data_IF_420925300724
#
_entry.id   IF_420925300724
#
_cell.length_a   1.000
_cell.length_b   1.000
_cell.length_c   1.000
_cell.angle_alpha   90.00
_cell.angle_beta   90.00
_cell.angle_gamma   90.00
#
_symmetry.space_group_name_H-M   'P 1'
#
loop_
_entity.id
_entity.type
_entity.pdbx_description
1 polymer ?
#
# COMPACT_ATOMS: atom_id res chain seq x y z
N UNK A 1 0.36 -18.12 44.14
CA UNK A 1 0.94 -16.85 43.49
C UNK A 1 0.40 -16.26 42.26
N UNK A 2 -1.12 -16.04 42.27
CA UNK A 2 -1.23 -15.23 40.51
C UNK A 2 -0.59 -14.32 40.07
N UNK A 3 -0.45 -14.62 38.42
CA UNK A 3 0.70 -13.99 38.03
C UNK A 3 -0.17 -12.89 37.03
N UNK A 4 -0.13 -11.75 37.48
CA UNK A 4 -1.04 -10.79 37.05
C UNK A 4 -0.56 -10.14 35.39
N UNK A 5 -0.35 -11.01 34.88
CA UNK A 5 -0.48 -10.20 33.35
C UNK A 5 -0.97 -9.26 33.12
N UNK A 6 0.01 -8.09 32.72
CA UNK A 6 -0.46 -6.76 31.96
C UNK A 6 -1.45 -6.97 30.65
N UNK A 7 -2.56 -6.36 30.63
CA UNK A 7 -3.80 -6.66 29.16
C UNK A 7 -2.58 -6.47 28.15
N UNK A 8 -2.24 -7.43 27.40
CA UNK A 8 -1.64 -7.64 25.99
C UNK A 8 -2.06 -6.24 25.13
N UNK A 9 -1.32 -5.43 24.02
CA UNK A 9 -1.40 -4.41 23.59
C UNK A 9 -1.05 -4.87 21.92
N UNK A 10 -1.74 -4.87 21.00
CA UNK A 10 -1.44 -5.16 19.71
C UNK A 10 -1.94 -4.07 18.80
N UNK A 11 -0.95 -3.86 17.71
CA UNK A 11 -1.26 -2.70 16.72
C UNK A 11 -0.74 -3.18 15.81
N UNK A 12 0.25 -2.66 14.98
CA UNK A 12 0.41 -2.33 13.49
C UNK A 12 2.05 -1.69 13.26
N UNK A 13 2.80 -2.07 12.26
CA UNK A 13 3.96 -1.29 12.18
C UNK A 13 3.37 -1.33 10.11
N UNK A 14 2.91 -0.08 10.42
CA UNK A 14 2.44 0.21 8.85
C UNK A 14 3.82 0.67 7.79
N UNK A 15 4.45 -0.09 6.49
CA UNK A 15 5.00 0.32 5.82
C UNK A 15 5.17 0.76 4.45
N UNK A 16 5.74 2.15 3.47
CA UNK A 16 5.29 1.90 2.67
C UNK A 16 5.57 1.16 1.51
N UNK A 17 5.14 1.38 0.14
CA UNK A 17 5.95 0.13 -0.98
C UNK A 17 7.19 0.21 -1.56
N UNK A 18 8.09 1.10 -0.92
CA UNK A 18 9.81 1.12 -1.05
C UNK A 18 9.97 0.45 1.03
N UNK A 19 9.17 0.05 1.45
CA UNK A 19 9.77 -0.40 2.77
C UNK A 19 10.78 0.17 3.68
N UNK A 20 10.97 1.27 3.46
CA UNK A 20 11.91 2.72 3.95
C UNK A 20 11.37 3.69 4.56
N UNK A 21 10.14 3.28 4.82
CA UNK A 21 9.09 4.38 5.66
C UNK A 21 8.29 4.01 6.79
N UNK A 22 7.60 3.98 7.66
CA UNK A 22 6.69 3.62 8.91
C UNK A 22 5.82 4.72 8.89
N UNK A 23 4.67 4.52 9.42
CA UNK A 23 3.53 5.41 10.24
C UNK A 23 3.50 5.05 11.57
N UNK A 24 4.27 6.76 12.11
CA UNK A 24 3.82 6.78 13.72
C UNK A 24 2.70 7.97 13.64
N UNK A 25 2.15 7.42 15.01
CA UNK A 25 1.09 8.41 15.54
C UNK A 25 2.11 9.51 16.76
N UNK A 26 1.15 10.31 17.50
CA UNK A 26 1.70 11.49 18.24
C UNK A 26 0.23 11.62 19.23
N UNK A 27 0.23 11.59 20.32
CA UNK A 27 -1.05 12.23 20.95
C UNK A 27 -0.29 13.99 20.96
N UNK A 28 -1.35 14.43 22.08
CA UNK A 28 -1.67 15.83 21.43
C UNK A 28 -0.52 16.64 23.09
N UNK A 29 -0.34 15.89 24.04
CA UNK A 29 0.75 16.36 24.72
C UNK A 29 2.20 16.68 24.05
N UNK A 30 2.72 17.84 24.32
CA UNK A 30 3.98 18.07 24.46
C UNK A 30 4.70 17.27 25.05
N UNK A 31 4.32 16.19 26.00
CA UNK A 31 5.04 14.60 26.81
C UNK A 31 4.73 13.91 25.88
N UNK A 32 3.89 13.97 24.70
CA UNK A 32 4.03 12.73 23.45
C UNK A 32 5.27 12.47 22.88
N UNK A 33 5.04 11.37 22.82
CA UNK A 33 6.07 10.82 21.29
C UNK A 33 5.73 9.75 20.86
N UNK A 34 6.61 10.04 19.19
CA UNK A 34 6.20 9.03 18.21
C UNK A 34 6.04 7.70 18.41
N UNK A 35 5.06 6.84 18.04
CA UNK A 35 5.00 5.55 18.91
C UNK A 35 4.10 4.83 16.94
N UNK A 36 4.41 3.53 17.26
CA UNK A 36 3.37 2.67 16.41
C UNK A 36 2.09 3.00 16.92
N UNK A 37 0.97 2.77 15.99
CA UNK A 37 -0.29 2.61 16.08
C UNK A 37 -0.61 1.03 17.18
N UNK A 38 -1.27 1.61 18.02
CA UNK A 38 -1.55 0.00 19.26
C UNK A 38 -2.43 0.64 19.91
N UNK A 39 -3.40 -0.33 20.35
CA UNK A 39 -3.64 -0.37 22.01
C UNK A 39 -4.16 -1.79 22.60
N UNK A 40 -4.93 -1.94 23.94
CA UNK A 40 -5.12 -3.01 24.10
C UNK A 40 -6.24 -3.47 23.95
N UNK A 41 -6.13 -5.51 24.46
CA UNK A 41 -7.00 -6.20 23.49
C UNK A 41 -8.38 -6.07 24.35
N UNK A 42 -9.38 -6.41 23.94
CA UNK A 42 -10.62 -6.17 24.25
C UNK A 42 -10.92 -7.73 25.00
N UNK A 43 -11.83 -8.32 25.81
CA UNK A 43 -12.05 -9.39 26.65
C UNK A 43 -12.33 -10.17 24.97
N UNK A 44 -12.08 -11.75 24.92
CA UNK A 44 -12.57 -12.17 23.90
C UNK A 44 -11.89 -12.12 22.52
N UNK A 45 -11.42 -10.94 22.25
CA UNK A 45 -10.62 -10.27 20.70
C UNK A 45 -9.56 -11.18 20.47
N UNK A 46 -9.61 -11.49 19.34
CA UNK A 46 -8.44 -12.11 18.53
C UNK A 46 -7.15 -11.28 18.36
N UNK A 47 -5.73 -11.09 18.64
CA UNK A 47 -4.78 -10.56 18.60
C UNK A 47 -4.50 -10.17 17.03
N UNK A 48 -4.94 -10.14 16.09
CA UNK A 48 -5.13 -9.73 14.52
C UNK A 48 -6.50 -8.78 14.64
N UNK A 49 -7.12 -8.74 15.18
CA UNK A 49 -8.68 -8.08 15.26
C UNK A 49 -8.72 -6.73 16.07
N UNK A 50 -8.00 -6.75 17.42
CA UNK A 50 -7.63 -5.80 18.04
C UNK A 50 -6.25 -5.10 17.44
N UNK A 51 -5.33 -5.32 16.57
CA UNK A 51 -4.68 -4.68 15.79
C UNK A 51 -5.58 -3.89 14.70
N UNK A 52 -6.16 -4.58 14.25
CA UNK A 52 -7.00 -3.53 13.07
C UNK A 52 -7.93 -2.74 13.50
N UNK A 53 -8.54 -3.08 14.84
CA UNK A 53 -9.49 -2.01 15.31
C UNK A 53 -8.73 -1.03 15.67
N UNK A 54 -7.43 -1.04 16.72
CA UNK A 54 -6.87 0.26 17.18
C UNK A 54 -6.08 1.16 15.88
N UNK A 55 -5.90 0.23 15.17
CA UNK A 55 -5.16 0.79 13.89
C UNK A 55 -6.16 1.96 13.36
N UNK A 56 -7.37 1.02 12.54
CA UNK A 56 -8.45 1.60 12.33
C UNK A 56 -9.06 3.02 13.10
N UNK A 57 -8.98 2.82 14.65
CA UNK A 57 -9.23 3.97 15.38
C UNK A 57 -8.22 5.08 15.78
N UNK A 58 -7.11 4.88 15.45
CA UNK A 58 -5.74 6.17 15.59
C UNK A 58 -5.63 6.98 14.39
N UNK A 59 -5.67 6.01 13.67
CA UNK A 59 -5.03 6.43 11.77
C UNK A 59 -6.21 6.51 11.09
N UNK A 60 -7.59 6.15 11.09
CA UNK A 60 -8.83 5.58 9.84
C UNK A 60 -8.37 5.31 9.04
N UNK A 61 -7.46 3.91 9.00
CA UNK A 61 -6.81 3.04 8.23
C UNK A 61 -6.83 1.69 8.73
N UNK A 62 -8.06 1.19 7.48
CA UNK A 62 -8.01 -0.51 7.43
C UNK A 62 -7.39 -1.44 7.37
N UNK A 63 -6.61 -1.93 7.96
CA UNK A 63 -4.88 -3.15 7.39
C UNK A 63 -5.61 -4.39 7.27
N UNK A 64 -6.92 -5.07 7.35
CA UNK A 64 -7.34 -6.20 7.17
C UNK A 64 -7.17 -6.60 5.76
N UNK A 65 -7.45 -6.07 4.96
CA UNK A 65 -6.92 -6.60 3.23
C UNK A 65 -5.69 -6.81 3.45
N UNK A 66 -4.46 -5.96 4.38
CA UNK A 66 -2.88 -6.38 4.35
C UNK A 66 -2.83 -7.24 5.77
N UNK A 67 -3.62 -7.63 5.98
CA UNK A 67 -2.83 -8.47 7.27
C UNK A 67 -2.59 -10.12 7.20
N UNK A 68 -1.48 -9.92 7.47
CA UNK A 68 -1.08 -11.47 6.93
C UNK A 68 -0.59 -12.11 8.91
N UNK A 69 -1.30 -12.79 9.48
CA UNK A 69 -1.21 -13.31 10.86
C UNK A 69 -0.08 -14.26 11.04
N UNK A 70 0.80 -14.08 10.03
CA UNK A 70 2.29 -14.59 10.27
C UNK A 70 3.13 -13.54 10.52
N UNK A 71 3.16 -12.25 9.88
CA UNK A 71 4.15 -11.42 9.74
C UNK A 71 3.68 -10.46 11.16
N UNK A 72 4.56 -10.79 12.09
CA UNK A 72 3.96 -9.65 13.20
C UNK A 72 5.72 -9.77 14.23
N UNK A 73 5.71 -9.01 14.51
CA UNK A 73 6.92 -8.69 15.79
C UNK A 73 6.32 -8.81 16.94
N UNK A 74 6.61 -9.54 18.09
CA UNK A 74 6.33 -9.69 19.59
C UNK A 74 7.25 -9.72 20.58
N UNK A 75 7.04 -8.62 21.45
CA UNK A 75 7.79 -8.65 22.91
C UNK A 75 7.27 -8.45 23.83
N UNK A 76 7.94 -9.11 24.96
CA UNK A 76 7.19 -8.77 25.95
C UNK A 76 8.23 -8.01 26.94
N UNK A 77 7.67 -6.79 27.36
CA UNK A 77 8.47 -5.62 28.14
C UNK A 77 7.48 -5.32 29.61
N UNK A 78 8.04 -5.71 30.52
CA UNK A 78 7.57 -5.38 32.01
C UNK A 78 5.94 -5.98 32.10
N UNK A 79 6.22 -7.25 31.57
CA UNK A 79 4.92 -8.42 32.30
C UNK A 79 3.86 -7.88 31.25
N UNK A 80 4.06 -6.54 30.10
CA UNK A 80 3.30 -6.92 28.83
C UNK A 80 3.80 -7.04 27.53
N UNK A 81 2.75 -7.92 27.29
CA UNK A 81 3.23 -8.32 25.72
C UNK A 81 2.23 -7.27 24.64
N UNK A 82 3.32 -7.16 23.88
CA UNK A 82 3.08 -6.11 22.88
C UNK A 82 3.41 -6.69 21.64
N UNK A 83 2.30 -7.07 20.45
CA UNK A 83 2.36 -8.10 19.17
C UNK A 83 1.99 -6.61 18.49
N UNK A 84 3.21 -7.00 17.20
CA UNK A 84 2.86 -5.76 16.02
C UNK A 84 2.98 -6.03 14.84
N UNK A 85 1.86 -6.18 14.05
CA UNK A 85 1.27 -7.14 13.00
C UNK A 85 2.36 -5.72 11.82
N UNK A 86 3.45 -6.33 10.42
CA UNK A 86 3.88 -5.70 9.57
C UNK A 86 2.95 -5.50 8.74
N UNK A 87 2.35 -4.26 8.10
CA UNK A 87 1.26 -4.21 7.19
C UNK A 87 2.58 -3.71 5.71
N UNK A 88 2.47 -4.00 4.77
CA UNK A 88 3.22 -3.86 3.67
C UNK A 88 2.93 -3.30 2.41
N UNK A 89 3.31 -2.34 1.89
CA UNK A 89 2.59 -1.98 0.39
C UNK A 89 1.62 -0.69 0.53
N UNK A 90 1.63 0.12 1.50
CA UNK A 90 0.81 0.88 1.48
C UNK A 90 1.23 2.19 1.26
N UNK A 91 0.52 2.84 0.13
CA UNK A 91 1.16 4.16 -0.84
C UNK A 91 1.32 5.47 0.50
N UNK A 92 2.30 5.98 0.29
CA UNK A 92 2.46 7.04 1.48
C UNK A 92 1.69 8.65 0.93
N UNK A 93 0.98 8.23 -0.26
CA UNK A 93 -0.42 9.07 -0.70
C UNK A 93 -1.48 8.52 -0.05
N UNK A 94 -1.65 7.53 0.71
CA UNK A 94 -2.89 7.39 1.85
C UNK A 94 -2.87 8.40 2.98
N UNK A 95 -3.88 8.85 3.01
CA UNK A 95 -4.49 9.99 3.80
C UNK A 95 -5.15 9.30 5.31
N UNK A 96 -4.23 9.52 6.28
CA UNK A 96 -4.64 9.12 7.22
C UNK A 96 -5.26 10.15 8.49
N UNK A 97 -6.87 9.74 8.93
CA UNK A 97 -7.60 10.43 9.81
C UNK A 97 -8.15 10.09 10.87
N UNK A 98 -7.90 9.96 12.07
CA UNK A 98 -8.14 9.76 13.11
C UNK A 98 -9.33 9.55 13.41
N UNK A 99 -10.09 8.42 13.80
CA UNK A 99 -11.31 8.93 14.37
C UNK A 99 -11.47 8.94 15.91
N UNK A 100 -10.70 8.86 16.46
CA UNK A 100 -10.46 8.73 17.85
C UNK A 100 -10.87 10.41 18.75
N UNK A 101 -11.47 11.22 19.29
CA UNK A 101 -11.80 12.57 19.66
C UNK A 101 -10.46 12.64 20.60
N UNK A 102 -9.40 13.86 19.97
CA UNK A 102 -8.42 14.26 20.94
C UNK A 102 -6.97 12.83 21.25
N UNK A 103 -7.41 12.06 20.78
CA UNK A 103 -6.22 11.18 20.99
C UNK A 103 -4.78 11.05 20.36
N UNK A 104 -4.98 11.53 19.41
CA UNK A 104 -4.09 11.35 18.42
C UNK A 104 -3.44 13.27 17.75
N UNK A 105 -2.71 13.53 17.40
CA UNK A 105 -2.04 15.15 17.27
C UNK A 105 -1.98 15.07 15.96
N UNK A 106 -0.67 13.85 15.96
CA UNK A 106 -0.11 13.66 14.43
C UNK A 106 0.09 12.45 13.96
N UNK A 107 0.18 12.01 12.67
CA UNK A 107 0.30 11.27 11.90
C UNK A 107 1.33 11.32 10.83
N UNK A 108 2.39 10.34 10.95
CA UNK A 108 3.61 11.15 9.71
C UNK A 108 4.58 9.67 9.72
N UNK A 109 4.77 9.58 8.15
CA UNK A 109 6.05 9.06 7.82
C UNK A 109 7.05 9.10 8.07
N UNK A 110 7.83 8.29 8.74
CA UNK A 110 9.19 8.10 9.34
C UNK A 110 9.98 6.80 8.49
N UNK A 111 11.31 7.96 8.49
CA UNK A 111 12.00 6.94 7.63
C UNK A 111 12.68 5.93 8.50
N UNK A 112 12.52 4.81 8.19
CA UNK A 112 13.20 3.92 9.12
C UNK A 112 14.78 4.28 9.54
N UNK A 113 15.89 4.88 8.73
CA UNK A 113 16.94 5.01 9.19
C UNK A 113 16.75 6.18 10.41
N UNK A 114 15.70 6.68 10.40
CA UNK A 114 15.62 8.29 11.41
C UNK A 114 15.11 7.67 12.50
N UNK A 115 14.71 6.17 12.68
CA UNK A 115 14.04 5.64 14.02
C UNK A 115 15.48 5.28 14.71
N UNK A 116 15.49 5.56 16.29
CA UNK A 116 16.68 5.17 17.00
C UNK A 116 16.74 4.12 17.13
N UNK A 117 18.37 3.41 17.66
CA UNK A 117 18.32 1.88 18.13
C UNK A 117 19.18 2.04 19.47
N UNK A 118 19.18 0.92 20.01
CA UNK A 118 19.42 0.57 21.02
C UNK A 118 21.71 0.93 20.73
N UNK A 119 22.12 1.11 19.52
CA UNK A 119 23.75 1.77 19.63
C UNK A 119 22.95 2.97 19.38
N UNK A 120 22.32 3.61 18.61
CA UNK A 120 22.75 5.49 18.74
C UNK A 120 21.66 6.01 20.00
N UNK A 121 21.50 5.39 20.97
CA UNK A 121 21.63 6.15 22.25
C UNK A 121 22.63 6.18 23.07
N UNK A 122 22.80 7.68 23.79
CA UNK A 122 23.99 8.14 24.23
C UNK A 122 23.48 7.80 25.40
N UNK A 123 24.91 6.72 26.08
CA UNK A 123 24.55 6.31 27.48
C UNK A 123 24.91 7.50 28.76
N UNK A 124 25.57 8.57 28.36
CA UNK A 124 25.14 9.85 29.17
C UNK A 124 23.88 10.17 29.40
N UNK A 125 22.96 9.97 28.65
CA UNK A 125 21.56 10.53 28.67
C UNK A 125 20.69 9.69 29.61
N UNK A 126 21.03 8.65 30.69
CA UNK A 126 20.19 7.97 31.41
C UNK A 126 19.25 6.81 31.28
N UNK A 127 19.67 5.81 31.51
CA UNK A 127 18.71 4.42 31.99
C UNK A 127 18.31 4.06 30.27
N UNK A 128 18.99 2.72 29.87
CA UNK A 128 18.77 2.39 28.86
C UNK A 128 17.26 1.56 28.82
N UNK A 129 16.42 1.97 29.80
CA UNK A 129 15.18 1.38 29.86
C UNK A 129 14.13 2.06 30.44
N UNK A 130 14.01 3.37 29.81
CA UNK A 130 13.06 4.14 29.44
C UNK A 130 12.02 3.81 28.39
N UNK A 131 11.00 3.82 28.33
CA UNK A 131 9.95 3.90 27.41
C UNK A 131 10.01 5.06 26.43
N UNK A 132 11.24 6.16 26.49
CA UNK A 132 10.89 7.11 25.45
C UNK A 132 12.55 7.55 25.46
N UNK A 133 12.41 7.74 23.65
CA UNK A 133 14.00 8.02 23.70
C UNK A 133 14.20 9.61 22.90
N UNK A 134 14.56 10.28 22.92
CA UNK A 134 15.42 11.75 22.00
C UNK A 134 16.47 11.20 21.05
N UNK A 135 15.70 11.60 19.52
CA UNK A 135 16.89 11.65 18.80
C UNK A 135 16.17 13.06 17.99
N UNK A 136 17.35 13.71 17.67
CA UNK A 136 17.25 15.05 17.26
C UNK A 136 15.67 15.90 17.76
N UNK A 137 15.74 16.64 16.99
CA UNK A 137 13.77 16.98 17.47
C UNK A 137 12.66 15.95 17.79
N UNK A 138 12.72 14.78 17.74
CA UNK A 138 11.84 13.64 17.70
C UNK A 138 12.08 13.06 18.90
N UNK A 139 10.93 13.06 19.81
CA UNK A 139 11.02 11.73 20.83
C UNK A 139 10.09 10.58 20.90
N UNK A 140 11.04 9.49 20.63
CA UNK A 140 10.06 7.94 20.66
C UNK A 140 9.83 7.61 21.56
N UNK A 141 8.60 6.73 21.90
CA UNK A 141 7.78 5.85 22.47
C UNK A 141 7.97 4.71 22.56
N UNK A 142 8.24 3.90 23.10
CA UNK A 142 8.24 1.83 22.53
C UNK A 142 8.45 1.48 20.73
N UNK A 143 9.36 2.34 20.13
CA UNK A 143 10.13 2.04 18.59
C UNK A 143 10.93 1.40 18.97
N UNK A 144 12.15 1.89 20.18
CA UNK A 144 13.57 1.64 19.96
C UNK A 144 13.54 -0.15 19.66
N UNK A 145 13.03 -0.98 20.70
CA UNK A 145 13.01 -2.30 21.04
C UNK A 145 12.60 -2.84 19.97
N UNK A 146 11.80 -2.58 18.70
CA UNK A 146 11.42 -3.52 17.41
C UNK A 146 12.06 -3.03 16.08
N UNK A 147 13.04 -1.71 16.57
CA UNK A 147 13.53 -1.65 14.94
C UNK A 147 14.64 -2.60 14.81
N UNK A 148 15.49 -3.15 15.56
CA UNK A 148 16.32 -4.16 14.93
C UNK A 148 15.64 -5.33 14.58
N UNK A 149 14.30 -6.07 14.83
CA UNK A 149 13.75 -6.94 14.37
C UNK A 149 13.23 -6.50 12.89
N UNK A 150 12.73 -5.11 12.99
CA UNK A 150 11.83 -4.64 11.56
C UNK A 150 13.23 -4.42 10.71
N UNK A 151 14.24 -4.12 10.93
CA UNK A 151 15.28 -3.70 9.73
C UNK A 151 15.35 -5.25 9.47
N UNK A 152 15.56 -6.21 10.32
CA UNK A 152 15.91 -7.59 9.25
C UNK A 152 15.00 -8.17 8.96
N UNK A 153 13.55 -8.07 9.30
CA UNK A 153 12.37 -8.22 8.36
C UNK A 153 12.19 -7.35 7.05
N UNK A 154 12.09 -6.29 7.09
CA UNK A 154 12.60 -5.60 5.66
C UNK A 154 13.62 -6.26 4.78
N UNK A 155 14.86 -6.08 5.50
CA UNK A 155 15.95 -6.87 4.58
C UNK A 155 15.71 -8.72 4.15
N UNK A 156 15.34 -9.31 4.65
CA UNK A 156 14.61 -10.14 4.30
C UNK A 156 13.38 -10.17 3.15
N UNK A 157 12.58 -9.22 3.56
CA UNK A 157 11.86 -9.27 2.74
C UNK A 157 12.19 -8.90 1.15
N UNK A 158 13.22 -7.41 1.33
CA UNK A 158 13.50 -7.12 0.20
C UNK A 158 14.49 -7.89 -0.92
N UNK A 159 15.19 -8.68 -0.51
CA UNK A 159 16.19 -10.01 -1.04
C UNK A 159 14.94 -11.16 -1.44
N UNK A 160 14.01 -11.33 -1.03
CA UNK A 160 12.93 -11.80 -1.17
C UNK A 160 12.16 -11.58 -2.53
N UNK A 161 11.55 -10.26 -2.37
CA UNK A 161 11.46 -9.31 -3.87
C UNK A 161 11.97 -9.54 -4.62
N UNK A 162 13.60 -9.00 -4.91
CA UNK A 162 14.79 -9.39 -5.69
C UNK A 162 14.48 -10.89 -6.35
N UNK A 163 14.97 -11.62 -5.70
CA UNK A 163 14.72 -12.11 -6.13
C UNK A 163 13.35 -13.42 -6.96
N UNK A 164 12.24 -13.22 -6.78
CA UNK A 164 10.86 -13.20 -7.06
C UNK A 164 10.72 -12.80 -8.87
N UNK A 165 11.72 -11.37 -8.74
CA UNK A 165 11.76 -10.22 -10.04
C UNK A 165 12.78 -10.87 -10.68
N UNK A 166 13.52 -11.42 -10.43
CA UNK A 166 14.60 -12.44 -10.92
C UNK A 166 14.16 -13.75 -11.71
N UNK A 167 13.41 -14.48 -11.26
CA UNK A 167 12.34 -15.76 -11.54
C UNK A 167 11.75 -15.05 -12.39
N UNK A 168 11.10 -14.39 -12.11
CA UNK A 168 9.88 -13.73 -13.42
C UNK A 168 10.46 -12.90 -14.59
N UNK A 169 11.67 -12.41 -14.69
CA UNK A 169 12.32 -12.07 -15.82
C UNK A 169 12.88 -13.69 -16.60
N UNK A 170 13.51 -14.39 -15.69
CA UNK A 170 13.85 -15.67 -16.48
C UNK A 170 12.78 -16.22 -17.09
N UNK A 171 11.40 -16.49 -16.34
CA UNK A 171 10.24 -17.17 -16.77
C UNK A 171 9.75 -16.35 -18.30
N UNK A 172 9.67 -15.26 -18.56
CA UNK A 172 9.25 -14.38 -19.79
C UNK A 172 9.87 -14.63 -20.49
N UNK A 173 10.85 -15.55 -21.17
CA UNK A 173 11.47 -15.52 -22.28
C UNK A 173 10.24 -15.04 -23.39
N UNK A 174 10.93 -14.09 -24.34
CA UNK A 174 10.14 -13.65 -25.31
C UNK A 174 9.78 -15.08 -26.41
N UNK A 175 8.94 -15.34 -26.50
CA UNK A 175 8.20 -16.17 -27.72
C UNK A 175 8.66 -15.82 -28.70
N UNK A 176 9.76 -15.85 -29.42
CA UNK A 176 10.23 -15.94 -30.56
C UNK A 176 8.54 -15.68 -31.79
N UNK A 177 7.94 -14.33 -32.31
CA UNK A 177 7.47 -14.52 -33.24
C UNK A 177 7.46 -15.07 -34.40
N UNK A 178 6.99 -15.95 -34.14
CA UNK A 178 6.86 -16.86 -35.45
C UNK A 178 6.44 -15.79 -36.97
N UNK A 179 7.26 -15.65 -37.84
CA UNK A 179 7.20 -14.79 -38.79
C UNK A 179 6.00 -15.01 -39.17
N UNK A 180 4.61 -14.42 -38.97
CA UNK A 180 3.45 -14.67 -39.95
C UNK A 180 3.71 -14.68 -41.53
N UNK A 181 3.50 -15.78 -42.48
CA UNK A 181 4.14 -15.97 -43.56
C UNK A 181 2.95 -14.92 -44.36
N UNK A 182 3.09 -13.96 -45.07
CA UNK A 182 2.21 -13.71 -45.89
C UNK A 182 0.93 -14.23 -46.17
N UNK A 183 -0.60 -14.82 -46.42
CA UNK A 183 -1.80 -15.21 -47.13
C UNK A 183 -1.70 -14.03 -47.71
N UNK A 184 -1.69 -14.81 -49.10
CA UNK A 184 -1.91 -14.64 -50.59
C UNK A 184 -3.50 -13.94 -50.74
N UNK A 185 -4.30 -12.85 -51.16
CA UNK A 185 -5.58 -12.61 -50.96
C UNK A 185 -5.69 -13.14 -52.89
N UNK A 186 -6.95 -13.69 -53.03
CA UNK A 186 -7.45 -13.76 -54.15
C UNK A 186 -8.26 -12.68 -54.42
N UNK A 187 -8.19 -12.24 -55.81
CA UNK A 187 -8.75 -11.13 -56.54
C UNK A 187 -10.52 -11.16 -56.88
N UNK A 188 -11.04 -9.89 -56.11
CA UNK A 188 -12.65 -9.75 -55.98
C UNK A 188 -13.11 -10.03 -57.78
N UNK A 189 -14.29 -10.80 -57.49
CA UNK A 189 -15.04 -10.79 -58.81
C UNK A 189 -15.69 -10.25 -59.83
N UNK A 190 -15.62 -9.92 -60.85
CA UNK A 190 -15.95 -9.11 -61.98
C UNK A 190 -17.34 -8.81 -62.02
N UNK A 191 -17.73 -7.54 -62.06
CA UNK A 191 -18.91 -7.31 -62.14
C UNK A 191 -19.89 -7.17 -63.50
N UNK A 192 -20.48 -8.33 -64.02
CA UNK A 192 -21.03 -8.06 -64.82
C UNK A 192 -21.68 -6.81 -65.74
N UNK A 193 -21.43 -6.15 -66.36
CA UNK A 193 -22.34 -4.83 -66.83
C UNK A 193 -22.98 -5.26 -68.02
N UNK A 194 -24.57 -5.26 -68.38
CA UNK A 194 -25.39 -5.83 -69.59
C UNK A 194 -25.70 -3.93 -70.19
N UNK A 195 -24.92 -3.92 -71.26
CA UNK A 195 -25.10 -3.33 -72.27
C UNK A 195 -25.93 -2.46 -72.16
N UNK A 196 -26.04 -0.97 -72.67
CA UNK A 196 -26.71 -0.33 -74.07
C UNK A 196 -28.06 -0.80 -74.67
N UNK A 197 -29.02 -0.16 -74.94
CA UNK A 197 -28.89 0.76 -76.50
C UNK A 197 -29.30 1.92 -76.51
N UNK A 198 -29.12 2.60 -77.06
CA UNK A 198 -29.02 3.62 -78.43
C UNK A 198 -30.52 4.72 -78.05
N UNK A 199 -29.84 5.56 -78.10
CA UNK A 199 -30.70 7.23 -78.78
C UNK A 199 -32.12 6.97 -79.01
N UNK A 200 -32.93 8.48 -78.99
CA UNK A 200 -34.04 8.47 -79.88
C UNK A 200 -35.42 8.26 -78.86
N UNK A 201 -35.75 9.04 -78.38
CA UNK A 201 -36.78 9.23 -77.60
C UNK A 201 -37.39 9.86 -76.27
N UNK A 202 -36.84 11.36 -76.58
CA UNK A 202 -37.05 12.38 -75.60
C UNK A 202 -37.11 13.98 -76.15
N UNK A 203 -37.57 13.38 -77.36
CA UNK A 203 -37.58 15.02 -78.14
C UNK A 203 -39.06 14.77 -78.52
N UNK A 204 -39.69 14.01 -77.43
CA UNK A 204 -41.51 13.96 -78.52
C UNK A 204 -42.64 13.94 -77.67
N UNK A 205 -41.73 14.80 -76.33
CA UNK A 205 -42.72 14.87 -75.14
C UNK A 205 -42.80 16.43 -75.08
N UNK A 206 -42.80 17.42 -75.30
CA UNK A 206 -42.75 19.00 -75.14
C UNK A 206 -43.69 18.80 -74.04
N UNK A 207 -43.14 19.38 -72.96
CA UNK A 207 -44.03 20.78 -71.70
C UNK A 207 -43.05 21.15 -71.28
N UNK A 208 -43.46 22.81 -71.41
CA UNK A 208 -43.09 24.00 -70.92
C UNK A 208 -42.40 24.35 -69.58
N UNK A 209 -41.67 24.60 -69.16
CA UNK A 209 -40.83 26.36 -68.21
C UNK A 209 -42.24 25.46 -66.77
N UNK A 210 -41.43 26.05 -65.62
CA UNK A 210 -42.19 27.06 -64.89
C UNK A 210 -41.06 27.10 -63.33
N UNK A 211 -40.42 27.87 -63.39
CA UNK A 211 -40.27 28.57 -62.16
C UNK A 211 -40.72 29.92 -62.28
N UNK A 212 -40.81 30.98 -60.81
CA UNK A 212 -40.43 31.15 -59.41
C UNK A 212 -41.10 31.34 -58.88
N UNK A 213 -39.96 31.69 -57.61
CA UNK A 213 -40.15 33.05 -56.55
C UNK A 213 -41.07 32.67 -55.19
N UNK A 214 -40.59 33.24 -54.04
CA UNK A 214 -40.59 33.29 -52.75
C UNK A 214 -39.50 33.42 -52.13
#
# INVERSE_FOLDING_TARGET
>A
MQYRFRIPVCGAIILNSNLDKCVLVKGWSSKSGWGFPKGKINQDEEYDCCAIREVLEETGYDIGPLLKKTDYIELTMREQRIRLYIIQGVPEATEFIPRTRKEISQISWIKLEDLPTYKTVDPRHGNGYQNYVKAGSYRFYMVVPFVSKLKYFVNQRRKSLRKANEKATKTCSPRKVLQKTEAIIPPPPTVYQPTTPSNALKSMLGVVSETPAG
#
